data_IF_619815474461
#
_entry.id   IF_619815474461
#
_cell.length_a   1.000
_cell.length_b   1.000
_cell.length_c   1.000
_cell.angle_alpha   90.00
_cell.angle_beta   90.00
_cell.angle_gamma   90.00
#
_symmetry.space_group_name_H-M   'P 1'
#
loop_
_entity.id
_entity.type
_entity.pdbx_description
1 polymer ?
#
# COMPACT_ATOMS: atom_id res chain seq x y z
N UNK A 1 6.71 -18.39 -3.54
CA UNK A 1 5.69 -17.38 -3.73
C UNK A 1 6.54 -16.30 -3.27
N UNK A 2 6.84 -15.10 -4.24
CA UNK A 2 7.91 -14.06 -4.11
C UNK A 2 6.95 -13.14 -3.97
N UNK A 3 7.41 -12.22 -2.89
CA UNK A 3 6.79 -10.79 -2.59
C UNK A 3 6.78 -9.97 -3.89
N UNK A 4 6.44 -8.93 -5.06
CA UNK A 4 6.83 -8.50 -6.19
C UNK A 4 7.16 -6.89 -5.70
N UNK A 5 6.70 -5.94 -4.50
CA UNK A 5 7.12 -5.21 -3.64
C UNK A 5 7.63 -5.69 -2.17
N UNK A 6 9.20 -5.59 -2.32
CA UNK A 6 9.46 -5.49 -0.79
C UNK A 6 9.63 -4.38 0.24
N UNK A 7 9.38 -3.89 1.19
CA UNK A 7 9.12 -2.84 1.88
C UNK A 7 10.55 -2.96 3.23
N UNK A 8 11.60 -2.38 3.11
CA UNK A 8 12.45 -2.57 4.02
C UNK A 8 11.85 -1.56 5.66
N UNK A 9 10.86 -2.42 6.70
CA UNK A 9 10.18 -1.96 7.37
C UNK A 9 10.29 -2.88 8.07
N UNK A 10 10.74 -2.68 9.99
CA UNK A 10 10.34 -3.36 11.01
C UNK A 10 8.92 -3.49 11.50
N UNK A 11 7.96 -2.81 10.76
CA UNK A 11 6.52 -3.00 10.79
C UNK A 11 6.01 -3.66 9.90
N UNK A 12 6.49 -3.61 8.64
CA UNK A 12 5.87 -4.13 7.78
C UNK A 12 6.00 -6.15 7.81
N UNK A 13 4.69 -6.73 8.01
CA UNK A 13 4.59 -8.68 8.22
C UNK A 13 5.52 -8.77 6.51
N UNK A 14 5.69 -9.74 6.80
CA UNK A 14 6.78 -10.62 6.13
C UNK A 14 5.80 -11.13 4.55
N UNK A 15 4.64 -11.32 4.72
CA UNK A 15 3.35 -10.88 3.95
C UNK A 15 2.41 -9.90 4.15
N UNK A 16 2.25 -9.09 4.04
CA UNK A 16 1.32 -8.10 4.52
C UNK A 16 -0.02 -7.75 3.67
N UNK A 17 0.07 -7.19 2.75
CA UNK A 17 -1.07 -6.73 1.86
C UNK A 17 -0.50 -7.59 0.19
N UNK A 18 -1.95 -7.32 -0.39
CA UNK A 18 -1.75 -8.21 -1.98
C UNK A 18 -2.43 -6.77 -2.41
N UNK A 19 -1.84 -6.01 -3.57
CA UNK A 19 -2.11 -5.62 -4.54
C UNK A 19 -2.81 -5.82 -6.02
N UNK A 20 -4.00 -5.76 -6.37
CA UNK A 20 -4.59 -6.74 -7.66
C UNK A 20 -4.82 -5.31 -8.90
N UNK A 21 -4.02 -5.59 -9.43
CA UNK A 21 -4.39 -4.88 -10.63
C UNK A 21 -5.80 -5.34 -11.58
N UNK A 22 -6.24 -4.85 -11.89
CA UNK A 22 -8.12 -4.75 -12.31
C UNK A 22 -7.98 -4.13 -13.91
N UNK A 23 -8.91 -4.55 -14.22
CA UNK A 23 -9.41 -3.42 -15.79
C UNK A 23 -10.11 -2.29 -15.64
N UNK A 24 -10.38 -1.89 -14.52
CA UNK A 24 -10.74 -0.70 -13.54
C UNK A 24 -10.07 0.16 -12.73
N UNK A 25 -8.68 0.13 -12.08
CA UNK A 25 -7.96 0.53 -11.42
C UNK A 25 -7.07 -0.56 -10.24
N UNK A 26 -6.51 -0.09 -9.46
CA UNK A 26 -5.97 -0.76 -8.13
C UNK A 26 -7.01 -1.35 -7.37
N UNK A 27 -6.76 -2.46 -6.88
CA UNK A 27 -7.15 -3.03 -4.81
C UNK A 27 -6.41 -3.48 -4.48
N UNK A 28 -6.38 -2.98 -2.93
CA UNK A 28 -5.29 -3.66 -1.91
C UNK A 28 -6.41 -4.03 -1.10
N UNK A 29 -5.55 -4.97 -0.65
CA UNK A 29 -6.04 -6.09 0.27
C UNK A 29 -5.29 -6.39 1.52
N UNK A 30 -5.40 -6.09 2.81
CA UNK A 30 -4.51 -6.32 3.90
C UNK A 30 -5.03 -8.32 3.93
N UNK A 31 -3.33 -8.57 4.44
CA UNK A 31 -3.69 -9.97 4.66
C UNK A 31 -3.37 -9.98 5.88
N UNK A 32 -3.92 -9.64 7.13
CA UNK A 32 -4.43 -9.83 8.28
C UNK A 32 -2.79 -9.54 8.91
N UNK A 33 -2.07 -8.35 8.18
CA UNK A 33 -0.66 -8.05 8.63
C UNK A 33 -0.94 -7.85 10.59
N UNK A 34 -0.03 -7.51 10.64
CA UNK A 34 0.35 -7.17 12.23
C UNK A 34 0.12 -5.70 12.68
N UNK A 35 0.44 -4.97 12.02
CA UNK A 35 0.13 -3.64 11.94
C UNK A 35 -0.93 -2.59 11.27
N UNK A 36 -1.73 -3.66 10.09
CA UNK A 36 -2.71 -3.22 9.46
C UNK A 36 -2.19 -2.04 8.17
N UNK A 37 -3.07 -2.22 7.38
CA UNK A 37 -3.13 -1.72 6.36
C UNK A 37 -4.19 -0.16 6.42
N UNK A 38 -3.15 0.58 5.72
CA UNK A 38 -4.57 2.29 5.84
C UNK A 38 -4.49 2.52 4.74
N UNK A 39 -5.23 3.69 4.30
CA UNK A 39 -5.82 4.59 3.05
C UNK A 39 -6.15 5.60 3.35
N UNK A 40 -5.15 7.07 2.91
CA UNK A 40 -5.72 8.20 3.25
C UNK A 40 -5.77 8.38 5.09
N UNK A 41 -5.01 7.53 5.76
CA UNK A 41 -5.07 7.55 7.39
C UNK A 41 -6.40 7.07 7.66
N UNK A 42 -6.91 5.96 6.68
CA UNK A 42 -8.20 5.10 7.60
C UNK A 42 -7.95 3.81 7.07
N UNK A 43 -7.99 2.55 8.23
CA UNK A 43 -7.55 1.53 8.61
C UNK A 43 -8.01 0.58 7.70
N UNK A 44 -7.79 -0.43 6.91
CA UNK A 44 -9.09 -1.13 6.12
C UNK A 44 -8.80 -2.37 5.62
N UNK A 45 -9.52 -3.25 5.35
CA UNK A 45 -9.54 -4.65 5.28
C UNK A 45 -9.15 -4.51 3.46
N UNK A 46 -9.84 -3.92 3.07
CA UNK A 46 -9.90 -3.86 1.26
C UNK A 46 -9.94 -2.48 0.91
N UNK A 47 -9.86 -2.01 0.16
CA UNK A 47 -10.02 -0.84 -0.67
C UNK A 47 -9.92 -0.65 -2.47
N UNK A 48 -10.58 -0.19 -3.01
CA UNK A 48 -10.48 -0.04 -4.10
C UNK A 48 -9.87 1.83 -4.16
N UNK A 49 -8.74 1.34 -5.00
CA UNK A 49 -7.31 2.83 -4.98
C UNK A 49 -7.80 3.58 -5.89
N UNK A 50 -7.45 5.07 -5.98
CA UNK A 50 -7.23 6.06 -7.05
C UNK A 50 -5.88 6.72 -6.88
N UNK A 51 -5.87 7.24 -8.03
CA UNK A 51 -4.72 7.97 -8.12
C UNK A 51 -4.66 8.81 -6.90
N UNK A 52 -3.04 9.23 -6.47
CA UNK A 52 -2.92 10.52 -5.90
C UNK A 52 -3.28 9.88 -4.29
N UNK A 53 -4.02 8.42 -4.02
CA UNK A 53 -4.58 8.42 -3.01
C UNK A 53 -3.09 7.86 -2.08
N UNK A 54 -2.81 8.03 -0.91
CA UNK A 54 -1.74 7.54 0.17
C UNK A 54 -2.26 6.10 1.25
N UNK A 55 -1.21 5.27 0.32
CA UNK A 55 -1.12 4.40 1.39
C UNK A 55 0.12 3.84 2.31
N UNK A 56 -0.38 3.50 3.60
CA UNK A 56 0.34 3.50 4.66
C UNK A 56 0.16 1.86 4.89
N UNK A 57 2.26 1.67 4.65
CA UNK A 57 1.88 -0.19 5.52
C UNK A 57 3.17 0.25 6.49
N UNK A 58 2.88 -0.59 7.69
CA UNK A 58 3.86 -0.16 8.75
C UNK A 58 4.12 1.23 9.02
N UNK A 59 5.02 1.71 8.74
CA UNK A 59 5.13 2.57 9.13
C UNK A 59 5.80 3.39 7.81
N UNK A 60 5.67 2.80 6.41
CA UNK A 60 5.84 3.59 5.12
C UNK A 60 4.44 3.99 4.25
N UNK A 61 5.03 5.01 3.62
CA UNK A 61 3.75 6.15 3.23
C UNK A 61 4.39 5.52 1.58
N UNK A 62 3.26 5.07 0.93
CA UNK A 62 3.36 4.84 -0.69
C UNK A 62 2.30 5.96 -1.26
N UNK A 63 2.12 6.32 -2.52
CA UNK A 63 0.90 7.06 -3.22
C UNK A 63 0.98 6.42 -4.75
N UNK A 64 0.01 5.82 -5.02
CA UNK A 64 -0.98 5.79 -6.29
C UNK A 64 -0.37 6.10 -7.20
N UNK A 65 0.17 5.88 -8.31
CA UNK A 65 0.39 6.52 -9.58
C UNK A 65 0.60 5.86 -10.68
N UNK A 66 -0.25 5.70 -11.24
CA UNK A 66 -1.42 4.91 -12.57
C UNK A 66 -1.63 3.80 -11.88
N UNK A 67 -1.01 2.35 -12.29
CA UNK A 67 -1.38 1.09 -12.17
C UNK A 67 -0.06 0.43 -10.72
N UNK A 68 0.55 1.90 -10.43
CA UNK A 68 1.83 1.79 -9.35
C UNK A 68 1.56 2.22 -8.13
N UNK A 69 2.02 1.66 -7.02
CA UNK A 69 2.17 2.18 -5.64
C UNK A 69 4.10 2.28 -5.81
N UNK A 70 4.18 3.39 -6.01
CA UNK A 70 5.75 4.17 -5.44
C UNK A 70 5.85 4.97 -4.06
N UNK A 71 7.15 5.30 -3.83
CA UNK A 71 7.43 5.68 -2.65
C UNK A 71 6.99 6.87 -2.51
N UNK A 72 6.32 7.78 -1.17
CA UNK A 72 5.74 8.85 -1.11
C UNK A 72 7.28 9.44 -1.02
N UNK A 73 7.93 10.89 -1.75
CA UNK A 73 8.68 11.69 -1.78
C UNK A 73 7.76 12.76 -0.93
N UNK A 74 7.95 13.58 0.09
CA UNK A 74 7.86 14.60 0.90
C UNK A 74 8.17 15.85 -0.09
N UNK A 75 7.54 16.65 -0.49
CA UNK A 75 8.30 17.88 -1.47
C UNK A 75 9.28 18.19 -0.03
N UNK A 76 10.23 18.57 -0.92
CA UNK A 76 11.51 19.06 -0.52
C UNK A 76 11.07 20.52 -0.21
N UNK A 77 10.59 21.05 0.94
CA UNK A 77 10.65 22.94 1.17
C UNK A 77 11.37 23.43 0.64
#
# INVERSE_FOLDING_TARGET
>A
MTNELVIDDAYVSRVHAMLIRTGTGLEIRDLNSANGTCVNGVSITQARLREGDNVTIGNTDLVVSGNHLVPWRRPIR
#
